data_IF_648132101728
#
_entry.id   IF_648132101728
#
_cell.length_a   1.000
_cell.length_b   1.000
_cell.length_c   1.000
_cell.angle_alpha   90.00
_cell.angle_beta   90.00
_cell.angle_gamma   90.00
#
_symmetry.space_group_name_H-M   'P 1'
#
loop_
_entity.id
_entity.type
_entity.pdbx_description
1 polymer ?
#
# COMPACT_ATOMS: atom_id res chain seq x y z
N UNK A 1 5.77 -29.43 0.96
CA UNK A 1 6.20 -28.30 0.03
C UNK A 1 7.36 -27.35 1.31
N UNK A 2 8.70 -27.68 0.58
CA UNK A 2 9.61 -27.15 1.15
C UNK A 2 9.56 -25.60 1.01
N UNK A 3 9.79 -24.90 1.96
CA UNK A 3 9.63 -23.41 2.27
C UNK A 3 11.16 -23.41 1.50
N UNK A 4 11.27 -22.19 0.42
CA UNK A 4 12.35 -21.42 0.22
C UNK A 4 12.77 -19.90 0.87
N UNK A 5 13.30 -19.79 1.71
CA UNK A 5 13.52 -18.47 1.66
C UNK A 5 13.67 -17.56 0.65
N UNK A 6 13.38 -16.42 1.10
CA UNK A 6 13.36 -15.35 -0.03
C UNK A 6 15.24 -15.16 0.02
N UNK A 7 15.69 -15.56 -0.66
CA UNK A 7 17.14 -15.51 -0.62
C UNK A 7 18.24 -13.91 0.03
N UNK A 8 17.06 -12.47 -0.56
CA UNK A 8 17.76 -11.51 -0.19
C UNK A 8 16.25 -10.77 0.87
N UNK A 9 15.64 -11.05 1.12
CA UNK A 9 15.03 -10.40 2.09
C UNK A 9 15.65 -10.14 3.77
N UNK A 10 15.27 -9.39 4.37
CA UNK A 10 16.32 -9.27 5.52
C UNK A 10 14.55 -9.01 6.88
N UNK A 11 15.20 -9.06 7.76
CA UNK A 11 14.09 -8.47 8.71
C UNK A 11 13.64 -7.13 8.70
N UNK A 12 12.36 -6.87 8.76
CA UNK A 12 12.16 -5.58 8.45
C UNK A 12 12.29 -4.48 10.37
N UNK A 13 13.31 -3.80 9.98
CA UNK A 13 13.25 -3.42 10.87
C UNK A 13 12.80 -0.99 10.70
N UNK A 14 12.64 -1.02 9.36
CA UNK A 14 12.60 0.20 9.03
C UNK A 14 12.20 0.29 8.00
N UNK A 15 11.69 1.52 7.08
CA UNK A 15 10.92 1.67 5.90
C UNK A 15 11.75 1.19 4.87
N UNK A 16 12.95 1.80 4.68
CA UNK A 16 13.68 0.36 3.53
C UNK A 16 13.67 -0.27 3.12
N UNK A 17 13.70 -1.43 4.71
CA UNK A 17 13.81 -2.33 3.97
C UNK A 17 12.47 -3.62 4.01
N UNK A 18 11.38 -2.66 4.33
CA UNK A 18 9.61 -2.86 3.62
C UNK A 18 9.81 -2.86 2.31
N UNK A 19 10.19 -1.78 1.84
CA UNK A 19 10.05 -1.32 0.39
C UNK A 19 10.93 -2.84 -0.36
N UNK A 20 12.13 -2.21 0.17
CA UNK A 20 13.00 -3.16 -0.07
C UNK A 20 12.08 -4.92 -0.70
N UNK A 21 12.25 -5.17 0.71
CA UNK A 21 11.22 -6.83 1.30
C UNK A 21 10.02 -6.58 0.12
N UNK A 22 9.47 -5.96 0.22
CA UNK A 22 8.22 -5.99 -1.04
C UNK A 22 8.70 -6.15 -2.41
N UNK A 23 9.59 -5.25 -3.04
CA UNK A 23 10.24 -5.85 -4.20
C UNK A 23 10.50 -7.04 -4.46
N UNK A 24 10.76 -8.01 -3.59
CA UNK A 24 11.48 -9.02 -3.75
C UNK A 24 10.26 -10.01 -3.56
N UNK A 25 9.28 -9.75 -2.60
CA UNK A 25 8.14 -10.79 -2.83
C UNK A 25 7.32 -10.36 -4.33
N UNK A 26 7.39 -9.82 -4.69
CA UNK A 26 6.73 -8.88 -5.90
C UNK A 26 7.29 -9.50 -7.38
N UNK A 27 8.41 -9.86 -7.28
CA UNK A 27 9.26 -10.19 -8.25
C UNK A 27 8.77 -11.71 -8.06
N UNK A 28 8.84 -12.71 -6.78
CA UNK A 28 8.62 -13.68 -7.28
C UNK A 28 7.09 -14.43 -7.36
N UNK A 29 6.22 -13.26 -7.10
CA UNK A 29 4.80 -13.55 -7.01
C UNK A 29 4.45 -13.46 -8.71
N UNK A 30 3.62 -15.38 -8.87
CA UNK A 30 2.92 -15.33 -10.33
C UNK A 30 2.09 -13.93 -10.39
N UNK A 31 1.56 -13.61 -11.56
CA UNK A 31 -0.22 -12.38 -11.62
C UNK A 31 -0.94 -12.42 -11.09
N UNK A 32 -1.39 -13.83 -10.62
CA UNK A 32 -2.82 -14.42 -9.69
C UNK A 32 -2.14 -13.90 -8.02
N UNK A 33 -0.76 -14.39 -7.65
CA UNK A 33 -0.58 -14.12 -6.32
C UNK A 33 -0.35 -12.22 -6.31
N UNK A 34 -0.30 -11.67 -7.31
CA UNK A 34 -0.29 -10.11 -7.27
C UNK A 34 -1.49 -9.74 -7.06
N UNK A 35 -2.31 -10.06 -8.13
CA UNK A 35 -3.45 -9.62 -7.93
C UNK A 35 -4.68 -9.73 -6.77
N UNK A 36 -4.17 -11.20 -6.29
CA UNK A 36 -4.35 -11.58 -4.55
C UNK A 36 -3.86 -10.24 -3.97
N UNK A 37 -2.65 -9.77 -3.68
CA UNK A 37 -2.36 -8.89 -2.36
C UNK A 37 -2.82 -7.31 -3.26
N UNK A 38 -3.15 -7.40 -4.63
CA UNK A 38 -3.95 -5.85 -4.88
C UNK A 38 -5.65 -6.02 -4.36
N UNK A 39 -5.95 -7.31 -4.27
CA UNK A 39 -7.56 -7.05 -3.63
C UNK A 39 -7.04 -7.94 -2.11
N UNK A 40 -6.14 -7.71 -1.67
CA UNK A 40 -5.99 -7.65 -0.13
C UNK A 40 -6.60 -9.16 0.40
N UNK A 41 -6.59 -10.43 -0.61
CA UNK A 41 -6.85 -11.75 -0.48
C UNK A 41 -5.70 -12.62 -0.48
N UNK A 42 -5.91 -14.43 -0.20
CA UNK A 42 -4.96 -14.76 0.08
C UNK A 42 -3.57 -14.55 1.44
N UNK A 43 -4.29 -14.23 2.24
CA UNK A 43 -3.47 -13.65 3.60
C UNK A 43 -3.00 -14.68 3.93
N UNK A 44 -3.49 -15.74 3.93
CA UNK A 44 -2.59 -16.99 5.19
C UNK A 44 -1.14 -17.43 4.29
N UNK A 45 -1.15 -17.38 2.79
CA UNK A 45 -0.66 -17.98 1.48
C UNK A 45 0.94 -16.26 1.99
N UNK A 46 0.62 -15.06 1.99
CA UNK A 46 1.75 -14.43 2.17
C UNK A 46 2.02 -13.84 3.96
N UNK A 47 1.08 -14.54 5.05
CA UNK A 47 2.17 -15.00 6.10
C UNK A 47 2.76 -15.93 6.22
N UNK A 48 3.01 -17.19 5.66
CA UNK A 48 4.10 -18.14 6.18
C UNK A 48 5.24 -17.46 4.68
N UNK A 49 4.58 -16.83 3.70
CA UNK A 49 6.09 -16.15 3.23
C UNK A 49 6.48 -14.94 3.92
N UNK A 50 6.35 -13.99 5.20
CA UNK A 50 6.67 -13.03 5.57
C UNK A 50 7.02 -13.26 7.12
N UNK A 51 6.29 -14.80 7.66
CA UNK A 51 6.71 -14.62 9.28
C UNK A 51 8.47 -14.29 9.58
N UNK A 52 9.29 -14.97 8.95
CA UNK A 52 10.41 -15.07 8.99
C UNK A 52 11.45 -13.62 9.36
N UNK A 53 10.10 -12.43 8.70
CA UNK A 53 11.07 -10.95 8.65
C UNK A 53 10.35 -9.94 8.82
N UNK A 54 9.27 -10.19 10.38
CA UNK A 54 8.66 -9.87 11.05
C UNK A 54 9.30 -9.15 11.98
N UNK A 55 9.01 -8.02 12.40
CA UNK A 55 9.84 -7.50 13.68
C UNK A 55 8.41 -7.03 14.63
N UNK A 56 8.56 -7.04 16.17
CA UNK A 56 7.86 -6.23 17.03
C UNK A 56 7.46 -4.62 16.67
N UNK A 57 7.88 -4.01 15.96
CA UNK A 57 7.38 -2.58 15.58
C UNK A 57 6.37 -3.14 14.02
N UNK A 58 6.88 -3.75 13.11
CA UNK A 58 6.51 -4.05 12.12
C UNK A 58 5.70 -5.74 12.00
N UNK A 59 4.63 -5.83 12.52
CA UNK A 59 3.45 -6.64 12.79
C UNK A 59 3.18 -7.45 11.24
N UNK A 60 3.00 -8.55 11.14
CA UNK A 60 2.14 -9.34 10.09
C UNK A 60 1.17 -7.89 9.10
N UNK A 61 0.06 -7.43 10.00
CA UNK A 61 -0.97 -6.82 9.45
C UNK A 61 -0.48 -5.28 8.89
N UNK A 62 0.41 -4.91 9.77
CA UNK A 62 0.76 -3.28 9.27
C UNK A 62 1.62 -4.18 8.25
N UNK A 63 2.52 -4.77 7.90
CA UNK A 63 3.43 -5.49 6.49
C UNK A 63 2.81 -5.64 5.57
N UNK A 64 1.41 -6.48 5.66
CA UNK A 64 0.59 -7.15 4.47
C UNK A 64 -0.78 -5.96 4.16
N UNK A 65 -0.36 -4.97 4.93
CA UNK A 65 -1.36 -3.77 4.64
C UNK A 65 -0.41 -2.57 3.59
N UNK A 66 0.84 -2.09 3.89
CA UNK A 66 1.45 -1.68 3.71
C UNK A 66 2.08 -2.21 1.70
N UNK A 67 2.18 -3.79 1.97
CA UNK A 67 2.52 -4.31 0.79
C UNK A 67 1.28 -4.29 -0.29
N UNK A 68 0.16 -4.34 0.43
CA UNK A 68 -1.34 -4.47 -0.87
C UNK A 68 -1.10 -2.63 -1.16
N UNK A 69 -1.16 -2.02 -0.02
CA UNK A 69 -1.33 -0.54 -0.60
C UNK A 69 0.10 -0.34 -1.62
N UNK A 70 1.24 -0.77 -1.34
CA UNK A 70 1.99 -0.67 -2.39
C UNK A 70 1.81 -1.44 -4.42
N UNK A 71 1.18 -2.50 -3.68
CA UNK A 71 0.78 -2.90 -5.17
C UNK A 71 -0.28 -2.53 -5.89
N UNK A 72 -1.43 -2.00 -4.78
CA UNK A 72 -2.43 -0.92 -5.44
C UNK A 72 -2.10 0.29 -5.89
N UNK A 73 -1.27 0.92 -5.56
CA UNK A 73 -0.81 1.76 -6.14
C UNK A 73 0.07 1.66 -6.83
N UNK A 74 0.67 1.03 -7.24
CA UNK A 74 1.49 0.14 -8.32
C UNK A 74 0.87 0.21 -9.67
N UNK A 75 0.09 -0.59 -9.37
CA UNK A 75 -1.39 -0.80 -10.23
C UNK A 75 -1.94 0.18 -11.03
N UNK A 76 -2.24 0.86 -10.56
CA UNK A 76 -3.43 2.55 -10.70
C UNK A 76 -2.15 3.03 -11.42
N UNK A 77 -1.09 3.42 -11.06
CA UNK A 77 0.54 3.95 -11.95
C UNK A 77 0.32 3.52 -12.81
N UNK A 78 1.25 1.93 -13.24
CA UNK A 78 1.03 1.22 -14.14
C UNK A 78 -0.06 1.12 -15.17
N UNK A 79 -1.46 1.84 -14.81
CA UNK A 79 -2.79 2.00 -15.56
C UNK A 79 -3.20 0.04 -15.70
N UNK A 80 -2.70 -0.57 -15.38
CA UNK A 80 -3.29 -1.88 -14.94
C UNK A 80 -4.90 -1.57 -14.25
N UNK A 81 -5.10 -0.96 -13.30
CA UNK A 81 -6.53 -0.45 -13.08
C UNK A 81 -6.60 0.92 -13.09
N UNK A 82 -8.04 1.72 -13.14
CA UNK A 82 -8.57 2.76 -13.48
C UNK A 82 -8.63 3.34 -11.97
N UNK A 83 -8.93 2.53 -11.28
CA UNK A 83 -9.40 3.17 -9.80
C UNK A 83 -8.83 1.65 -8.87
N UNK A 84 -8.17 1.83 -7.80
CA UNK A 84 -7.98 1.00 -7.51
C UNK A 84 -8.04 1.20 -5.73
N UNK A 85 -8.72 0.25 -5.07
CA UNK A 85 -8.93 0.24 -3.84
C UNK A 85 -7.87 -0.12 -2.78
N UNK A 86 -7.41 0.41 -1.90
CA UNK A 86 -6.82 0.78 -0.82
C UNK A 86 -7.40 0.73 0.72
N UNK A 87 -7.21 -0.76 1.00
CA UNK A 87 -7.61 -0.90 2.38
C UNK A 87 -6.54 -0.72 3.59
N UNK A 88 -6.99 0.50 4.00
CA UNK A 88 -6.42 1.56 5.32
C UNK A 88 -6.28 0.61 6.92
N UNK A 89 -7.05 -0.24 6.87
CA UNK A 89 -7.18 -1.33 8.27
C UNK A 89 -7.31 -3.15 7.81
N UNK A 90 -6.86 -3.39 8.94
CA UNK A 90 -6.52 -5.63 8.08
C UNK A 90 -7.71 -5.72 8.39
N UNK A 91 -8.89 -5.46 8.86
CA UNK A 91 -10.59 -5.59 8.64
C UNK A 91 -11.63 -5.25 7.41
N UNK A 92 -10.80 -4.41 6.81
CA UNK A 92 -11.13 -4.23 5.50
C UNK A 92 -12.36 -2.61 5.61
N UNK A 93 -12.56 -2.66 7.04
CA UNK A 93 -13.61 -2.00 7.47
C UNK A 93 -13.45 -0.20 6.93
N UNK A 94 -12.27 0.17 6.46
CA UNK A 94 -11.57 1.18 6.26
C UNK A 94 -10.73 1.21 5.13
N UNK A 95 -11.24 1.99 3.92
CA UNK A 95 -10.97 2.09 2.46
C UNK A 95 -11.23 3.04 1.97
N UNK A 96 -9.64 3.64 0.84
CA UNK A 96 -10.00 4.75 -0.03
C UNK A 96 -9.43 3.86 -0.98
N UNK A 97 -10.45 5.04 -2.37
CA UNK A 97 -10.33 4.13 -3.89
C UNK A 97 -9.38 5.52 -4.42
N UNK A 98 -8.14 5.31 -5.22
CA UNK A 98 -7.45 6.25 -5.66
C UNK A 98 -7.42 6.15 -7.27
N UNK A 99 -6.98 7.03 -7.98
CA UNK A 99 -7.18 6.91 -9.42
C UNK A 99 -5.97 8.11 -9.95
N UNK A 100 -5.30 7.22 -11.07
CA UNK A 100 -3.99 8.12 -11.10
C UNK A 100 -4.50 8.85 -12.21
N UNK A 101 -3.56 10.00 -12.44
CA UNK A 101 -3.38 11.55 -13.22
C UNK A 101 -2.50 11.22 -13.87
N UNK A 102 -2.55 11.05 -15.21
CA UNK A 102 -1.34 10.94 -16.29
C UNK A 102 -1.04 12.57 -16.34
N UNK A 103 0.23 12.50 -17.00
CA UNK A 103 0.75 13.57 -17.53
C UNK A 103 0.92 14.92 -16.38
N UNK A 104 1.15 14.27 -15.42
CA UNK A 104 1.58 15.19 -13.73
C UNK A 104 2.87 15.59 -13.81
N UNK A 105 3.60 16.51 -13.49
CA UNK A 105 4.63 16.56 -13.06
C UNK A 105 5.05 17.06 -11.78
N UNK A 106 5.04 16.09 -10.76
CA UNK A 106 5.36 14.93 -10.19
C UNK A 106 3.96 14.03 -11.01
N UNK A 107 4.40 12.75 -10.91
CA UNK A 107 3.34 11.84 -11.12
C UNK A 107 2.15 11.74 -9.89
N UNK A 108 1.07 12.35 -9.96
CA UNK A 108 0.21 12.31 -8.88
C UNK A 108 -1.20 10.83 -9.07
N UNK A 109 -1.85 10.87 -7.60
CA UNK A 109 -3.07 10.21 -7.37
C UNK A 109 -3.91 11.00 -6.91
N UNK A 110 -5.01 10.84 -6.93
CA UNK A 110 -6.38 11.54 -5.85
C UNK A 110 -6.87 10.61 -6.18
N UNK A 111 -7.49 10.94 -4.65
CA UNK A 111 -8.76 9.72 -3.85
C UNK A 111 -9.87 10.37 -4.55
N UNK A 112 -10.78 9.71 -5.33
CA UNK A 112 -11.69 9.46 -6.08
C UNK A 112 -12.88 9.19 -4.59
N UNK A 113 -13.08 8.62 -3.95
CA UNK A 113 -13.82 7.60 -2.48
C UNK A 113 -12.78 7.47 -1.65
N UNK A 114 -13.55 7.78 -0.32
CA UNK A 114 -12.94 7.00 1.14
C UNK A 114 -14.23 6.81 1.89
N UNK A 115 -14.45 5.48 2.46
CA UNK A 115 -15.39 5.70 3.52
C UNK A 115 -15.11 6.39 4.96
N UNK A 116 -14.37 7.37 4.81
CA UNK A 116 -13.97 7.66 5.96
C UNK A 116 -14.45 9.20 5.74
N UNK A 117 -15.28 9.44 6.23
CA UNK A 117 -15.68 11.03 5.95
C UNK A 117 -14.11 12.12 6.26
N UNK A 118 -13.44 12.09 6.92
CA UNK A 118 -12.28 13.28 7.33
C UNK A 118 -11.54 13.17 6.23
N UNK A 119 -11.27 12.03 5.16
CA UNK A 119 -10.61 12.02 3.52
C UNK A 119 -11.62 12.05 2.53
N UNK A 120 -13.17 11.94 2.70
CA UNK A 120 -13.86 12.61 1.69
C UNK A 120 -13.83 13.80 1.26
N UNK A 121 -13.66 14.59 1.83
CA UNK A 121 -13.69 16.12 2.06
C UNK A 121 -12.59 17.08 0.90
N UNK A 122 -12.02 15.90 0.24
CA UNK A 122 -10.65 16.17 -0.78
C UNK A 122 -10.94 15.85 -2.06
N UNK A 123 -12.17 15.47 -2.36
CA UNK A 123 -12.27 14.68 -3.84
C UNK A 123 -11.52 15.25 -4.91
N UNK A 124 -10.73 14.43 -5.50
CA UNK A 124 -9.89 14.73 -6.76
C UNK A 124 -8.51 15.26 -6.70
N UNK A 125 -8.71 15.85 -5.75
CA UNK A 125 -7.38 16.50 -5.00
C UNK A 125 -5.75 15.88 -5.34
N UNK A 126 -4.95 16.31 -6.22
CA UNK A 126 -3.75 15.91 -6.72
C UNK A 126 -2.78 15.47 -5.98
N UNK A 127 -2.04 14.08 -5.29
CA UNK A 127 -1.09 13.87 -4.52
C UNK A 127 -0.04 13.36 -4.71
N UNK A 128 1.03 14.01 -5.19
CA UNK A 128 2.14 12.84 -5.64
C UNK A 128 2.42 11.66 -5.00
N UNK A 129 2.49 10.53 -5.95
CA UNK A 129 2.63 9.30 -5.53
C UNK A 129 3.70 9.20 -4.27
N UNK A 130 4.95 9.77 -4.06
CA UNK A 130 5.53 9.26 -2.88
C UNK A 130 5.12 10.36 -1.97
N UNK A 131 4.37 11.11 -1.85
CA UNK A 131 4.02 11.61 -0.57
C UNK A 131 2.73 10.74 -0.05
N UNK A 132 1.59 9.94 -0.89
CA UNK A 132 0.92 9.15 -0.77
C UNK A 132 1.43 7.34 -0.06
N UNK A 133 2.75 7.51 -0.68
CA UNK A 133 3.49 6.43 -0.05
C UNK A 133 4.12 6.66 1.18
N UNK A 134 4.70 7.59 1.48
CA UNK A 134 5.20 8.36 2.52
C UNK A 134 3.84 8.16 4.07
N UNK A 135 2.93 8.75 3.91
CA UNK A 135 1.73 8.98 4.39
C UNK A 135 1.06 7.12 4.92
N UNK A 136 1.13 6.47 3.77
CA UNK A 136 0.89 4.78 4.50
C UNK A 136 1.72 4.02 5.32
N UNK A 137 3.17 4.52 5.35
CA UNK A 137 4.32 4.23 6.18
C UNK A 137 3.91 4.85 7.35
N UNK A 138 3.30 5.36 7.52
CA UNK A 138 3.31 6.00 8.98
C UNK A 138 2.66 5.15 9.79
N UNK A 139 2.62 5.30 11.10
CA UNK A 139 2.11 4.71 11.96
C UNK A 139 0.22 4.39 12.22
N UNK A 140 -0.02 6.16 11.50
CA UNK A 140 -1.47 6.39 11.56
C UNK A 140 -1.82 6.97 10.27
N UNK A 141 -1.73 6.16 8.95
CA UNK A 141 -2.15 6.50 7.74
C UNK A 141 -2.90 7.58 7.85
N UNK A 142 -4.57 7.21 8.45
CA UNK A 142 -5.79 8.08 8.38
C UNK A 142 -5.37 9.51 8.62
N UNK A 143 -5.10 9.74 9.60
CA UNK A 143 -4.38 10.87 9.91
C UNK A 143 -3.29 11.87 9.67
N UNK A 144 -2.60 11.03 9.24
CA UNK A 144 -0.96 11.69 8.39
C UNK A 144 -1.92 12.15 6.66
N UNK A 145 -2.39 11.23 6.24
CA UNK A 145 -3.46 11.79 4.95
C UNK A 145 -4.13 12.95 5.30
N UNK A 146 -5.41 13.23 6.09
CA UNK A 146 -5.77 13.97 6.65
C UNK A 146 -4.57 15.64 6.63
N UNK A 147 -3.84 15.18 7.79
CA UNK A 147 -3.26 16.34 7.80
C UNK A 147 -2.59 16.79 6.42
N UNK A 148 -1.65 16.29 5.18
CA UNK A 148 -1.37 16.49 4.46
C UNK A 148 -2.28 17.17 3.49
N UNK A 149 -3.60 17.12 3.48
CA UNK A 149 -4.56 16.77 2.53
C UNK A 149 -5.21 18.43 3.46
N UNK A 150 -5.43 19.09 4.59
CA UNK A 150 -5.82 19.48 5.68
C UNK A 150 -4.55 21.49 5.28
N UNK A 151 -3.04 20.89 4.76
CA UNK A 151 -2.08 21.70 4.67
C UNK A 151 -1.85 21.55 3.02
N UNK A 152 -2.20 21.31 2.25
CA UNK A 152 -1.96 21.59 0.75
C UNK A 152 -3.30 21.80 0.22
N UNK A 153 -4.43 20.98 0.48
CA UNK A 153 -5.88 21.32 -0.34
C UNK A 153 -6.55 22.61 0.05
N UNK A 154 -6.01 23.51 0.55
CA UNK A 154 -6.45 25.25 0.96
C UNK A 154 -5.78 26.30 0.47
#
# INVERSE_FOLDING_TARGET
MAFKLLSFMQKITNTQELKRNFLEVWKECTNEDREALVNFEKIEYFKVKLEAYLSEEFTYEKVLLAYHSYASIAYVTAELKVNSKVYLDFKKEKFMILSYKKNSNPDTCSLVYSNIPSLCQYPFFPVPVMNIIDCIESNDVINKLVDYYNTHAK
#
